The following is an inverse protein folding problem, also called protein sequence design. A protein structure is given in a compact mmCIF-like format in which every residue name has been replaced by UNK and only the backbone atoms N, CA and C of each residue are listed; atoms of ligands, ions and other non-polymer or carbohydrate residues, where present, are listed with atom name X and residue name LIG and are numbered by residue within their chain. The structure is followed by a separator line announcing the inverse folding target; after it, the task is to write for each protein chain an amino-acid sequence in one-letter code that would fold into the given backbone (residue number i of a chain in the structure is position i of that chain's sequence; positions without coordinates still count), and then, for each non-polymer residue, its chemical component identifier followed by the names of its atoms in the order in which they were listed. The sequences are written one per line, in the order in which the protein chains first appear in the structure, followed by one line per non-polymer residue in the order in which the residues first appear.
data_IF_826902329514
#
_entry.id   IF_826902329514
#
_cell.length_a   1.000
_cell.length_b   1.000
_cell.length_c   1.000
_cell.angle_alpha   90.00
_cell.angle_beta   90.00
_cell.angle_gamma   90.00
#
_symmetry.space_group_name_H-M   'P 1'
#
loop_
_entity.id
_entity.type
_entity.pdbx_description
1 polymer ?
#
# COMPACT_ATOMS: atom_id res chain seq x y z
N UNK A 1 -16.14 39.44 -19.54
CA UNK A 1 -15.62 39.00 -18.68
C UNK A 1 -15.93 37.40 -19.74
N UNK A 2 -15.57 36.78 -20.27
CA UNK A 2 -15.73 35.22 -21.01
C UNK A 2 -15.16 34.34 -19.73
N UNK A 3 -16.44 33.29 -19.86
CA UNK A 3 -16.11 32.13 -19.26
C UNK A 3 -15.48 30.73 -19.79
N UNK A 4 -14.94 30.30 -20.09
CA UNK A 4 -14.23 28.91 -21.09
C UNK A 4 -13.99 27.62 -20.45
N UNK A 5 -14.20 26.21 -20.60
CA UNK A 5 -13.72 25.15 -19.98
C UNK A 5 -12.71 24.58 -20.41
N UNK A 6 -11.99 24.44 -19.93
CA UNK A 6 -10.31 23.25 -20.59
C UNK A 6 -10.55 21.98 -19.64
N UNK A 7 -11.06 20.79 -21.18
CA UNK A 7 -10.43 19.46 -20.41
C UNK A 7 -9.31 19.22 -20.79
N UNK A 8 -8.41 18.35 -19.92
CA UNK A 8 -7.20 17.64 -20.07
C UNK A 8 -7.34 16.17 -20.14
N UNK A 9 -7.38 15.62 -21.31
CA UNK A 9 -6.96 14.34 -21.59
C UNK A 9 -5.80 14.21 -21.57
N UNK A 10 -5.66 12.69 -21.00
CA UNK A 10 -4.40 12.17 -20.47
C UNK A 10 -4.33 10.49 -21.56
N UNK A 11 -3.58 10.40 -21.88
CA UNK A 11 -3.24 8.90 -22.46
C UNK A 11 -2.28 8.06 -21.36
N UNK A 12 -3.50 6.84 -20.82
CA UNK A 12 -2.55 6.43 -19.72
C UNK A 12 -1.31 5.94 -20.41
N UNK A 13 -1.20 5.34 -21.59
CA UNK A 13 -0.17 4.65 -22.56
C UNK A 13 1.09 5.24 -22.49
N UNK A 14 0.97 6.64 -22.22
CA UNK A 14 2.18 7.13 -22.42
C UNK A 14 2.80 8.13 -21.37
N UNK A 15 1.99 7.71 -19.95
CA UNK A 15 2.66 7.92 -18.49
C UNK A 15 3.82 6.86 -18.42
N UNK A 16 4.80 8.01 -17.67
CA UNK A 16 5.84 7.30 -17.15
C UNK A 16 6.19 7.65 -16.04
N UNK A 17 6.97 6.95 -15.17
CA UNK A 17 7.54 7.28 -13.86
C UNK A 17 9.21 8.45 -14.14
N UNK A 18 8.87 9.43 -14.24
CA UNK A 18 10.05 10.29 -14.55
C UNK A 18 10.62 10.95 -12.91
N UNK A 19 12.24 10.85 -12.93
CA UNK A 19 12.59 11.19 -11.94
C UNK A 19 13.27 12.77 -12.49
N UNK A 20 12.97 13.68 -11.88
CA UNK A 20 13.79 14.72 -11.98
C UNK A 20 15.56 14.63 -11.91
N UNK A 21 16.17 14.85 -13.14
CA UNK A 21 17.42 14.55 -12.92
C UNK A 21 18.30 15.06 -11.89
N UNK A 22 17.65 16.36 -10.70
CA UNK A 22 18.37 16.62 -9.69
C UNK A 22 18.47 15.50 -8.63
N UNK A 23 17.74 14.92 -8.69
CA UNK A 23 17.29 13.95 -7.43
C UNK A 23 18.07 12.75 -7.49
N UNK A 24 18.44 11.87 -6.92
CA UNK A 24 19.10 10.87 -6.30
C UNK A 24 17.79 9.64 -6.32
N UNK A 25 17.97 8.65 -6.81
CA UNK A 25 16.96 7.60 -7.07
C UNK A 25 16.99 6.76 -5.90
N UNK A 26 17.75 7.23 -5.16
CA UNK A 26 17.43 6.43 -3.39
C UNK A 26 17.49 7.52 -2.41
N UNK A 27 17.09 6.95 -1.28
CA UNK A 27 16.88 7.97 -0.28
C UNK A 27 17.06 6.75 0.92
N UNK A 28 17.79 7.77 2.20
CA UNK A 28 18.19 7.36 3.74
C UNK A 28 17.47 7.84 4.26
N UNK A 29 17.06 7.11 5.69
CA UNK A 29 17.15 7.20 6.86
C UNK A 29 18.35 7.65 7.70
N UNK A 30 18.83 8.39 8.16
CA UNK A 30 20.00 8.71 8.77
C UNK A 30 19.82 8.62 10.57
N UNK A 31 20.19 7.94 11.09
CA UNK A 31 20.30 8.56 12.79
C UNK A 31 21.31 9.54 12.91
N UNK A 32 20.50 11.12 13.42
CA UNK A 32 21.31 12.08 13.36
C UNK A 32 22.33 11.83 14.41
N UNK A 33 22.46 11.47 15.67
CA UNK A 33 22.99 11.17 16.42
C UNK A 33 24.37 10.80 16.82
N UNK A 34 24.09 9.71 15.81
CA UNK A 34 25.59 9.00 15.20
C UNK A 34 26.20 8.95 14.05
N UNK A 35 25.28 9.62 12.43
CA UNK A 35 25.41 9.71 11.36
C UNK A 35 25.02 8.83 10.78
N UNK A 36 24.38 7.73 11.28
CA UNK A 36 24.69 6.21 10.65
C UNK A 36 23.47 6.46 9.76
N UNK A 37 23.09 5.27 8.61
CA UNK A 37 21.89 4.93 8.25
C UNK A 37 21.84 4.07 8.41
N UNK A 38 20.94 4.10 9.12
CA UNK A 38 19.78 2.95 9.36
C UNK A 38 18.63 2.47 8.13
N UNK A 39 18.29 2.95 7.10
CA UNK A 39 17.29 2.54 6.40
C UNK A 39 18.20 2.53 5.00
N UNK A 40 18.21 2.41 4.20
CA UNK A 40 18.39 3.10 2.51
C UNK A 40 17.22 2.49 1.36
N UNK A 41 16.69 2.77 0.72
CA UNK A 41 15.54 2.70 -0.48
C UNK A 41 15.62 2.97 -1.49
N UNK A 42 14.82 2.86 -2.82
CA UNK A 42 13.84 3.60 -3.64
C UNK A 42 13.23 4.50 -3.43
N UNK A 43 13.85 5.61 -4.16
CA UNK A 43 12.93 6.76 -4.14
C UNK A 43 11.26 6.60 -4.80
N UNK A 44 10.14 6.95 -4.29
CA UNK A 44 9.10 6.89 -5.23
C UNK A 44 8.84 7.87 -6.34
N UNK A 45 8.49 7.70 -7.29
CA UNK A 45 8.53 9.10 -8.89
C UNK A 45 6.84 8.22 -9.10
N UNK A 46 6.50 9.35 -9.16
CA UNK A 46 4.62 9.90 -10.34
C UNK A 46 5.34 10.50 -11.17
N UNK A 47 4.23 9.91 -11.97
CA UNK A 47 4.06 10.80 -13.56
C UNK A 47 3.54 12.28 -13.64
N UNK A 48 4.58 13.18 -13.89
CA UNK A 48 4.02 14.76 -13.83
C UNK A 48 4.15 15.02 -14.97
N UNK A 49 3.16 16.43 -15.61
CA UNK A 49 3.16 17.25 -16.80
C UNK A 49 2.75 18.51 -16.38
N UNK A 50 3.48 19.28 -16.96
CA UNK A 50 3.70 20.83 -16.86
C UNK A 50 3.91 21.65 -17.91
N UNK A 51 2.59 22.10 -18.00
CA UNK A 51 2.37 23.28 -19.50
C UNK A 51 1.83 24.35 -19.02
N UNK A 52 1.11 25.13 -20.18
CA UNK A 52 0.60 25.89 -20.29
C UNK A 52 -0.45 26.64 -21.38
N UNK A 53 -1.48 27.28 -20.83
CA UNK A 53 -2.56 27.37 -21.49
C UNK A 53 -2.45 28.58 -22.26
N UNK A 54 -2.45 29.02 -23.00
CA UNK A 54 -2.33 30.51 -23.93
C UNK A 54 -3.57 30.81 -24.44
N UNK A 55 -3.94 31.96 -24.18
CA UNK A 55 -5.20 32.39 -25.06
C UNK A 55 -4.44 33.97 -25.58
N UNK A 56 -4.48 33.90 -27.02
CA UNK A 56 -4.24 34.86 -27.97
C UNK A 56 -5.20 35.78 -28.66
N UNK A 57 -5.77 36.86 -28.13
CA UNK A 57 -6.63 37.81 -28.79
C UNK A 57 -6.46 37.24 -29.79
N UNK A 58 -7.59 37.31 -30.67
CA UNK A 58 -7.82 37.43 -32.38
C UNK A 58 -7.84 38.44 -32.48
N UNK A 59 -7.87 39.76 -32.41
CA UNK A 59 -7.93 41.02 -32.85
C UNK A 59 -6.38 41.32 -32.19
N UNK A 60 -5.44 42.07 -33.59
CA UNK A 60 -3.85 42.40 -33.64
C UNK A 60 -4.15 44.05 -32.45
N UNK A 61 -5.17 44.44 -32.40
CA UNK A 61 -5.35 45.36 -31.85
C UNK A 61 -5.51 45.87 -30.71
N UNK A 62 -5.53 44.51 -29.69
CA UNK A 62 -5.65 44.39 -28.79
C UNK A 62 -4.26 44.55 -27.76
N UNK A 63 -4.80 45.64 -26.54
CA UNK A 63 -3.87 46.02 -25.70
C UNK A 63 -3.29 45.08 -25.20
N UNK A 64 -3.86 43.80 -24.99
CA UNK A 64 -3.43 42.82 -24.30
C UNK A 64 -3.41 41.55 -24.81
N UNK A 65 -2.70 41.19 -25.54
CA UNK A 65 -2.64 39.79 -26.63
C UNK A 65 -2.59 38.79 -26.33
N UNK A 66 -1.63 38.34 -25.28
CA UNK A 66 -1.73 37.26 -24.63
C UNK A 66 -1.86 37.21 -23.18
N UNK A 67 -2.77 36.28 -22.74
CA UNK A 67 -2.98 35.67 -21.61
C UNK A 67 -2.30 34.15 -21.42
N UNK A 68 -1.96 34.01 -19.96
CA UNK A 68 -1.21 32.71 -20.13
C UNK A 68 -1.58 32.25 -18.66
N UNK A 69 -2.02 30.55 -18.61
CA UNK A 69 -2.02 30.14 -17.36
C UNK A 69 -1.42 29.04 -17.52
N UNK A 70 -0.58 28.87 -16.24
CA UNK A 70 0.16 27.51 -16.38
C UNK A 70 -0.98 26.22 -15.79
N UNK A 71 -0.34 25.24 -16.05
CA UNK A 71 -1.02 23.99 -15.88
C UNK A 71 -0.10 22.95 -15.43
N UNK A 72 -0.58 22.07 -14.19
CA UNK A 72 0.32 21.08 -13.77
C UNK A 72 -0.81 19.93 -13.47
N UNK A 73 -0.45 18.51 -13.95
CA UNK A 73 -1.29 17.67 -13.57
C UNK A 73 -0.30 16.00 -13.52
N UNK A 74 -0.55 15.38 -12.14
CA UNK A 74 0.01 14.67 -11.66
C UNK A 74 -0.69 13.20 -11.76
N UNK A 75 -0.98 12.61 -13.07
CA UNK A 75 -1.74 11.68 -13.02
C UNK A 75 -1.61 10.44 -12.52
N UNK A 76 -2.43 9.33 -11.57
CA UNK A 76 -1.77 8.50 -11.24
C UNK A 76 -2.88 7.26 -11.56
N UNK A 77 -2.53 6.27 -12.31
CA UNK A 77 -3.06 5.77 -13.33
C UNK A 77 -3.95 4.27 -12.14
N UNK A 78 -5.05 4.09 -12.05
CA UNK A 78 -6.06 2.96 -11.65
C UNK A 78 -6.37 1.96 -12.63
N UNK A 79 -5.87 0.97 -12.01
CA UNK A 79 -6.27 -0.43 -12.50
C UNK A 79 -7.58 -0.51 -11.95
N UNK A 80 -8.61 -1.00 -12.92
CA UNK A 80 -9.81 -1.38 -13.27
C UNK A 80 -10.46 -3.04 -12.94
N UNK A 81 -9.48 -3.46 -13.05
CA UNK A 81 -9.48 -5.00 -12.63
C UNK A 81 -10.72 -5.72 -11.62
N UNK A 82 -11.09 -6.75 -12.02
CA UNK A 82 -11.89 -7.62 -11.43
C UNK A 82 -11.80 -8.84 -11.48
N UNK A 83 -11.76 -10.03 -10.05
CA UNK A 83 -12.33 -11.45 -10.74
C UNK A 83 -13.80 -11.44 -11.43
N UNK A 84 -13.72 -12.73 -12.67
CA UNK A 84 -14.26 -12.94 -13.18
C UNK A 84 -15.40 -14.12 -12.62
N UNK A 85 -16.86 -13.91 -12.40
CA UNK A 85 -16.93 -14.51 -11.35
C UNK A 85 -17.29 -14.22 -10.07
N UNK A 86 -17.94 -15.02 -9.57
CA UNK A 86 -18.73 -14.25 -8.01
C UNK A 86 -18.01 -15.65 -6.94
N UNK A 87 -18.23 -16.90 -7.50
CA UNK A 87 -18.00 -17.78 -6.19
C UNK A 87 -16.77 -18.68 -7.13
N UNK A 88 -15.71 -18.90 -5.69
CA UNK A 88 -14.71 -19.67 -6.08
C UNK A 88 -14.75 -20.87 -5.29
N UNK A 89 -15.30 -22.14 -6.07
CA UNK A 89 -15.53 -23.13 -5.00
C UNK A 89 -14.71 -24.33 -4.78
N UNK A 90 -14.27 -24.98 -3.57
CA UNK A 90 -12.89 -25.78 -3.43
C UNK A 90 -13.82 -27.34 -3.42
N UNK A 91 -13.16 -28.02 -4.39
CA UNK A 91 -13.57 -29.25 -3.80
C UNK A 91 -12.82 -30.26 -2.84
N UNK A 92 -13.67 -29.92 -1.76
CA UNK A 92 -13.06 -30.20 -0.51
C UNK A 92 -12.76 -31.98 -0.51
N UNK A 93 -13.19 -32.88 -1.40
CA UNK A 93 -13.02 -34.13 -1.23
C UNK A 93 -11.76 -34.40 -2.28
N UNK A 94 -10.67 -33.99 -1.91
CA UNK A 94 -9.35 -34.35 -2.42
C UNK A 94 -7.88 -34.32 -1.33
N UNK A 95 -7.49 -35.02 -1.12
CA UNK A 95 -6.23 -35.02 -0.53
C UNK A 95 -5.90 -34.22 -1.43
N UNK A 96 -4.49 -33.04 -0.76
CA UNK A 96 -3.79 -31.97 -1.86
C UNK A 96 -4.04 -31.01 -1.85
N UNK A 97 -2.47 -30.17 -2.07
CA UNK A 97 -2.71 -28.68 -2.13
C UNK A 97 -4.19 -28.78 -3.24
N UNK A 98 -5.00 -27.47 -2.83
CA UNK A 98 -6.65 -26.85 -3.62
C UNK A 98 -5.74 -26.11 -4.98
N UNK A 99 -5.60 -26.33 -5.79
CA UNK A 99 -5.24 -24.87 -6.61
C UNK A 99 -6.33 -24.77 -7.26
N UNK A 100 -7.08 -23.02 -7.44
CA UNK A 100 -7.92 -22.79 -8.05
C UNK A 100 -7.26 -21.57 -9.09
N UNK A 101 -7.58 -21.80 -10.55
CA UNK A 101 -7.10 -20.53 -11.55
C UNK A 101 -8.84 -19.57 -10.81
N UNK A 102 -8.15 -18.35 -11.14
CA UNK A 102 -8.73 -17.22 -11.01
C UNK A 102 -8.87 -16.46 -12.50
N UNK A 103 -9.90 -16.22 -13.09
CA UNK A 103 -9.73 -15.57 -14.29
C UNK A 103 -10.23 -14.16 -13.46
N UNK A 104 -9.73 -13.28 -14.52
CA UNK A 104 -9.45 -11.54 -14.11
C UNK A 104 -9.79 -11.08 -15.52
N UNK A 105 -10.72 -9.82 -15.42
CA UNK A 105 -11.95 -9.17 -16.28
C UNK A 105 -10.87 -7.76 -15.86
N UNK A 106 -11.48 -6.58 -16.82
CA UNK A 106 -10.96 -5.32 -16.79
C UNK A 106 -9.82 -4.61 -17.34
N UNK A 107 -9.50 -3.41 -16.84
CA UNK A 107 -8.33 -2.84 -17.45
C UNK A 107 -6.93 -2.87 -16.04
N UNK A 108 -5.79 -3.56 -16.51
CA UNK A 108 -4.10 -3.02 -16.34
C UNK A 108 -3.47 -2.41 -16.80
N UNK A 109 -2.71 -1.66 -15.48
CA UNK A 109 -1.73 -1.20 -15.57
C UNK A 109 -0.72 -1.56 -15.97
N UNK A 110 0.78 -1.72 -16.83
CA UNK A 110 2.00 -2.50 -16.98
C UNK A 110 2.57 -1.47 -17.43
N UNK A 111 3.15 -0.23 -17.49
CA UNK A 111 4.14 0.39 -17.85
C UNK A 111 4.59 1.41 -17.12
N UNK A 112 5.42 2.15 -17.81
CA UNK A 112 6.26 3.21 -17.47
C UNK A 112 6.16 3.38 -16.21
N UNK A 113 7.21 2.11 -15.41
CA UNK A 113 7.16 1.79 -13.83
C UNK A 113 6.00 1.52 -12.92
N UNK A 114 4.41 1.99 -13.80
CA UNK A 114 3.17 1.58 -13.05
C UNK A 114 2.84 -0.27 -13.35
N UNK A 115 2.92 -0.50 -12.18
CA UNK A 115 2.38 -2.11 -12.25
C UNK A 115 1.05 -1.91 -11.27
N UNK A 116 0.09 -2.65 -11.89
CA UNK A 116 -1.48 -3.27 -11.22
C UNK A 116 -0.68 -4.67 -10.52
N UNK A 117 -1.04 -4.95 -9.41
CA UNK A 117 -0.54 -5.74 -8.25
C UNK A 117 -1.21 -6.55 -7.87
N UNK A 118 -1.81 -7.63 -8.00
CA UNK A 118 -2.81 -8.86 -7.80
C UNK A 118 -2.33 -9.37 -5.99
N UNK A 119 -3.02 -9.45 -5.17
CA UNK A 119 -3.09 -10.48 -4.15
C UNK A 119 -3.65 -11.03 -3.32
N UNK A 120 -3.79 -12.42 -3.24
CA UNK A 120 -4.83 -13.13 -3.15
C UNK A 120 -4.96 -13.31 -1.63
N UNK A 121 -5.90 -13.00 -0.49
CA UNK A 121 -5.91 -13.02 0.69
C UNK A 121 -7.31 -14.03 1.14
N UNK A 122 -7.01 -14.93 1.94
CA UNK A 122 -7.97 -15.46 3.28
C UNK A 122 -8.58 -14.65 3.61
N UNK A 123 -9.81 -14.08 3.82
CA UNK A 123 -10.93 -13.69 4.71
C UNK A 123 -10.75 -13.56 6.05
N UNK A 124 -9.90 -12.95 6.39
CA UNK A 124 -10.41 -12.90 8.19
C UNK A 124 -11.39 -12.65 8.86
N UNK A 125 -12.09 -11.15 8.75
CA UNK A 125 -13.03 -10.30 8.94
C UNK A 125 -13.46 -9.74 7.88
N UNK A 126 -14.51 -9.27 8.19
CA UNK A 126 -15.33 -7.99 7.64
C UNK A 126 -15.98 -6.99 8.48
N UNK A 127 -16.12 -5.59 8.11
CA UNK A 127 -16.88 -5.25 8.65
C UNK A 127 -17.48 -3.92 8.34
N UNK A 128 -18.88 -3.65 8.75
CA UNK A 128 -19.98 -2.76 8.08
C UNK A 128 -19.98 -1.29 7.78
N UNK A 129 -20.03 -0.49 7.24
CA UNK A 129 -19.56 0.70 7.20
C UNK A 129 -20.45 1.24 8.28
N UNK A 130 -19.12 2.13 8.91
CA UNK A 130 -19.56 3.22 9.85
C UNK A 130 -20.32 4.22 9.43
N UNK A 131 -21.72 4.36 10.01
CA UNK A 131 -22.82 5.76 9.51
C UNK A 131 -22.19 6.96 9.80
N UNK A 132 -21.76 7.90 8.56
CA UNK A 132 -21.23 8.82 8.23
C UNK A 132 -21.21 10.20 9.94
N UNK A 133 -22.97 10.04 9.99
CA UNK A 133 -23.45 11.14 11.51
C UNK A 133 -22.54 10.44 12.90
N UNK A 134 -21.70 9.14 12.44
CA UNK A 134 -20.87 8.31 13.68
C UNK A 134 -19.48 8.97 13.21
N UNK A 135 -18.99 9.14 11.84
CA UNK A 135 -17.71 9.35 11.88
C UNK A 135 -17.86 11.07 12.36
N UNK A 136 -16.24 10.97 12.80
CA UNK A 136 -15.77 12.09 13.55
C UNK A 136 -15.77 13.30 12.24
N UNK A 137 -14.54 14.41 12.16
CA UNK A 137 -14.51 15.26 10.90
C UNK A 137 -13.89 14.25 9.56
N UNK A 138 -14.64 14.42 8.60
CA UNK A 138 -14.32 13.54 7.57
C UNK A 138 -13.18 12.75 6.80
N UNK A 139 -12.44 12.91 7.53
CA UNK A 139 -11.00 12.07 7.62
C UNK A 139 -11.43 10.63 8.32
N UNK A 140 -12.20 10.37 8.96
CA UNK A 140 -12.07 9.02 9.58
C UNK A 140 -12.52 7.82 8.42
N UNK A 141 -13.24 8.29 7.82
CA UNK A 141 -13.79 7.51 6.88
C UNK A 141 -12.48 6.61 5.92
N UNK A 142 -11.65 6.87 6.10
CA UNK A 142 -10.51 6.02 5.92
C UNK A 142 -9.78 5.22 6.94
N UNK A 143 -10.35 5.55 8.00
CA UNK A 143 -9.66 4.27 8.96
C UNK A 143 -11.03 3.47 9.66
N UNK A 144 -12.19 3.46 8.61
CA UNK A 144 -13.15 2.77 8.64
C UNK A 144 -12.84 1.32 7.95
N UNK A 145 -12.48 0.42 8.82
CA UNK A 145 -12.30 -1.05 8.33
C UNK A 145 -13.61 -1.70 7.59
N UNK A 146 -12.62 -2.07 6.40
CA UNK A 146 -13.87 -3.00 5.28
C UNK A 146 -13.88 -4.49 5.19
N UNK A 147 -12.68 -4.64 5.08
CA UNK A 147 -12.03 -6.57 4.75
C UNK A 147 -10.51 -6.56 5.74
N UNK A 148 -10.27 -7.32 6.18
CA UNK A 148 -8.86 -8.02 6.88
C UNK A 148 -8.93 -9.47 6.64
N UNK A 149 -7.39 -9.44 5.64
CA UNK A 149 -6.77 -11.30 5.39
C UNK A 149 -5.42 -11.02 5.51
N UNK A 150 -5.68 -13.12 5.01
CA UNK A 150 -4.00 -12.95 5.45
C UNK A 150 -3.43 -14.05 4.44
N UNK A 151 -2.07 -13.46 3.89
CA UNK A 151 -1.70 -14.33 2.98
C UNK A 151 -0.38 -15.04 3.08
N UNK A 152 0.46 -16.19 2.90
CA UNK A 152 1.79 -16.51 3.18
C UNK A 152 2.03 -17.16 1.21
N UNK A 153 3.18 -16.76 1.31
CA UNK A 153 4.08 -17.19 0.25
C UNK A 153 4.55 -18.85 0.26
N UNK A 154 4.61 -19.42 1.64
CA UNK A 154 5.08 -20.62 1.58
C UNK A 154 4.64 -21.74 0.56
N UNK A 155 3.48 -21.72 0.72
CA UNK A 155 2.89 -22.54 -0.10
C UNK A 155 3.98 -22.75 -2.04
N UNK A 156 3.58 -21.79 -2.44
CA UNK A 156 5.02 -21.43 -3.62
C UNK A 156 5.96 -21.30 -3.93
N UNK A 157 6.52 -20.92 -2.41
CA UNK A 157 8.31 -21.13 -2.37
C UNK A 157 8.35 -23.02 -3.00
N UNK A 158 7.65 -23.87 -2.01
CA UNK A 158 7.70 -25.10 -2.00
C UNK A 158 7.32 -26.11 -3.05
N UNK A 159 6.41 -25.42 -3.80
CA UNK A 159 6.02 -25.97 -5.14
C UNK A 159 7.30 -25.24 -6.29
N UNK A 160 7.48 -24.34 -5.62
CA UNK A 160 9.06 -23.76 -7.11
C UNK A 160 9.78 -24.60 -6.79
N UNK A 161 10.44 -25.62 -5.37
CA UNK A 161 11.79 -25.72 -4.78
C UNK A 161 12.81 -24.97 -4.27
N UNK A 162 11.80 -23.54 -4.31
CA UNK A 162 12.77 -22.35 -3.76
C UNK A 162 12.90 -22.42 -1.67
N UNK A 163 14.28 -22.01 -2.10
CA UNK A 163 14.64 -21.63 -0.33
C UNK A 163 13.56 -21.34 0.82
N UNK A 164 12.98 -21.52 1.31
CA UNK A 164 12.00 -21.56 2.25
C UNK A 164 12.23 -19.82 3.61
N UNK A 165 13.34 -19.54 3.36
CA UNK A 165 13.87 -18.80 4.36
C UNK A 165 13.62 -17.02 4.06
N UNK A 166 13.08 -17.38 2.48
CA UNK A 166 12.20 -16.08 2.23
C UNK A 166 10.89 -15.72 2.10
N UNK A 167 10.55 -17.12 3.42
CA UNK A 167 8.66 -17.36 3.22
C UNK A 167 8.48 -15.91 3.82
N UNK A 168 7.51 -15.34 3.52
CA UNK A 168 6.60 -13.74 4.32
C UNK A 168 4.91 -14.57 4.21
N UNK A 169 4.39 -13.41 5.66
CA UNK A 169 3.56 -13.87 5.58
C UNK A 169 2.43 -11.81 5.51
N UNK A 170 1.98 -11.71 4.75
CA UNK A 170 1.23 -10.81 4.39
C UNK A 170 -0.14 -10.35 5.22
N UNK A 171 -0.97 -9.43 5.34
CA UNK A 171 -1.94 -8.60 6.05
C UNK A 171 -2.10 -7.76 4.80
N UNK A 172 -3.56 -7.97 4.38
CA UNK A 172 -4.40 -7.65 3.47
C UNK A 172 -5.20 -6.81 4.02
N UNK A 173 -5.32 -5.45 4.07
CA UNK A 173 -6.86 -4.39 4.86
C UNK A 173 -6.93 -3.70 3.72
N UNK A 174 -8.42 -3.57 4.01
CA UNK A 174 -9.03 -2.66 2.88
C UNK A 174 -9.80 -1.88 3.99
N UNK A 175 -10.51 -0.65 3.16
CA UNK A 175 -10.96 0.39 4.21
C UNK A 175 -12.24 1.23 3.52
N UNK A 176 -13.23 1.20 4.02
CA UNK A 176 -14.66 2.08 3.38
C UNK A 176 -13.93 3.21 2.63
N UNK A 177 -13.36 4.56 3.29
CA UNK A 177 -12.47 5.29 2.92
C UNK A 177 -11.09 5.14 2.25
N UNK A 178 -11.07 6.52 1.10
CA UNK A 178 -9.71 6.28 0.19
C UNK A 178 -8.68 7.25 1.42
N UNK A 179 -7.62 7.25 1.37
CA UNK A 179 -6.46 7.87 1.71
C UNK A 179 -5.52 8.58 0.87
N UNK A 180 -5.56 9.68 1.31
CA UNK A 180 -4.05 10.68 -0.10
C UNK A 180 -2.93 10.26 0.29
N UNK A 181 -2.59 10.09 1.52
CA UNK A 181 -1.64 9.50 2.46
C UNK A 181 -2.20 8.52 3.80
N UNK A 182 -1.33 7.35 3.53
CA UNK A 182 -1.30 6.09 5.10
C UNK A 182 -1.22 7.13 6.15
N UNK A 183 0.00 7.70 6.28
CA UNK A 183 0.59 8.64 7.34
C UNK A 183 0.44 9.71 6.90
N UNK A 184 0.93 11.03 7.68
CA UNK A 184 0.73 10.80 9.49
C UNK A 184 -0.06 10.68 10.46
N UNK A 185 -1.71 10.80 9.30
CA UNK A 185 -3.19 10.73 10.28
C UNK A 185 -3.70 10.07 11.07
N UNK A 186 -3.01 8.79 10.71
CA UNK A 186 -3.37 7.62 11.15
C UNK A 186 -2.86 6.54 11.54
N UNK A 187 -3.12 5.61 11.88
CA UNK A 187 -1.95 4.38 12.37
C UNK A 187 -3.05 3.08 11.61
N UNK A 188 -2.61 2.25 10.99
CA UNK A 188 -2.96 0.71 11.01
C UNK A 188 -1.79 -0.42 11.81
N UNK A 189 -2.74 -1.01 12.69
CA UNK A 189 -2.12 -1.95 13.84
C UNK A 189 -2.50 -3.68 13.22
N UNK A 190 -1.66 -4.53 13.03
CA UNK A 190 -2.42 -5.82 12.92
C UNK A 190 -1.41 -6.22 14.33
N UNK A 191 -2.32 -7.02 15.24
CA UNK A 191 -2.05 -7.85 16.18
C UNK A 191 -1.75 -9.57 15.95
N UNK A 192 -0.60 -10.05 16.03
CA UNK A 192 -0.56 -11.27 16.17
C UNK A 192 0.22 -12.26 17.12
N UNK A 193 -0.90 -13.40 17.45
CA UNK A 193 -0.84 -14.45 18.48
C UNK A 193 -0.23 -15.56 17.76
N UNK A 194 1.07 -15.76 18.30
CA UNK A 194 1.85 -16.72 17.30
C UNK A 194 1.45 -18.37 17.54
N UNK A 195 1.07 -18.36 19.15
CA UNK A 195 0.73 -19.96 20.16
C UNK A 195 -0.70 -19.94 19.97
N UNK A 196 -1.40 -19.17 20.13
CA UNK A 196 -2.82 -19.28 20.35
C UNK A 196 -3.44 -19.33 21.53
N UNK A 197 -2.27 -18.35 22.50
CA UNK A 197 -2.76 -18.46 24.12
C UNK A 197 -3.45 -17.09 24.66
N UNK A 198 -4.21 -16.65 23.46
CA UNK A 198 -5.35 -15.29 23.54
C UNK A 198 -4.53 -14.20 23.63
N UNK A 199 -3.34 -13.87 24.25
CA UNK A 199 -2.30 -12.93 24.07
C UNK A 199 -1.54 -12.52 22.94
N UNK A 200 -1.46 -11.05 21.95
CA UNK A 200 -0.60 -11.08 21.21
C UNK A 200 0.69 -10.86 21.17
N UNK A 201 1.57 -11.99 20.63
CA UNK A 201 3.11 -11.61 21.01
C UNK A 201 3.61 -10.44 19.83
N UNK A 202 3.04 -10.08 18.64
CA UNK A 202 3.85 -9.06 17.79
C UNK A 202 2.65 -7.99 17.22
N UNK A 203 3.29 -6.98 17.20
CA UNK A 203 2.46 -5.81 16.69
C UNK A 203 3.32 -5.45 15.67
N UNK A 204 2.36 -5.17 14.19
CA UNK A 204 2.82 -4.34 12.76
C UNK A 204 1.77 -3.16 12.96
N UNK A 205 2.96 -2.32 12.81
CA UNK A 205 2.11 -0.34 12.76
C UNK A 205 2.72 -0.15 11.40
N UNK A 206 1.64 0.57 10.92
CA UNK A 206 2.62 1.60 10.01
C UNK A 206 2.88 3.10 10.44
N UNK A 207 4.10 3.03 9.54
CA UNK A 207 5.13 4.11 10.72
C UNK A 207 5.76 5.31 9.59
N UNK A 208 5.84 5.95 9.55
CA UNK A 208 6.60 7.11 8.97
C UNK A 208 7.87 7.31 9.29
N UNK A 209 9.49 6.92 8.48
CA UNK A 209 10.76 6.80 9.01
C UNK A 209 11.05 8.17 8.48
N UNK A 210 12.00 9.35 9.26
CA UNK A 210 12.65 10.59 8.63
C UNK A 210 13.50 10.17 7.18
N UNK A 211 13.50 11.06 6.55
CA UNK A 211 13.98 10.56 5.32
C UNK A 211 13.23 10.07 3.95
N UNK A 212 12.52 9.14 4.61
CA UNK A 212 11.90 8.30 3.68
C UNK A 212 10.24 9.13 3.46
N UNK A 213 10.11 9.06 1.85
CA UNK A 213 8.76 9.44 1.40
C UNK A 213 7.43 8.30 1.31
N UNK A 214 7.66 7.20 1.70
CA UNK A 214 7.23 6.14 1.71
C UNK A 214 6.56 5.42 3.56
N UNK A 215 5.50 4.94 3.52
CA UNK A 215 5.45 4.38 4.59
C UNK A 215 6.26 3.24 5.01
N UNK A 216 6.70 2.63 6.26
CA UNK A 216 7.13 1.33 6.47
C UNK A 216 6.35 0.83 7.39
N UNK A 217 5.83 -0.76 7.22
CA UNK A 217 5.72 -1.37 8.44
C UNK A 217 6.68 -1.64 9.31
N UNK A 218 6.26 -1.07 10.67
CA UNK A 218 7.08 -1.39 12.02
C UNK A 218 6.70 -2.76 12.92
N UNK A 219 7.80 -3.91 13.12
CA UNK A 219 7.23 -4.88 13.86
C UNK A 219 7.87 -5.05 15.17
N UNK A 220 7.11 -4.98 16.36
CA UNK A 220 7.15 -5.16 17.63
C UNK A 220 7.21 -6.14 18.10
N UNK A 221 7.62 -6.72 19.29
CA UNK A 221 7.73 -8.21 20.19
C UNK A 221 6.93 -7.66 21.44
N UNK A 222 6.21 -8.67 21.91
CA UNK A 222 5.57 -7.87 23.40
C UNK A 222 6.95 -9.03 24.36
N UNK A 223 7.07 -7.70 25.23
CA UNK A 223 8.52 -8.30 26.05
C UNK A 223 7.61 -8.20 27.50
N UNK A 224 7.47 -8.70 28.58
CA UNK A 224 6.95 -7.93 30.21
C UNK A 224 6.01 -7.17 29.89
N UNK A 225 5.11 -6.98 28.99
CA UNK A 225 3.90 -6.46 28.61
C UNK A 225 4.29 -5.02 28.27
N UNK A 226 4.97 -5.00 27.23
CA UNK A 226 5.58 -3.70 26.65
C UNK A 226 6.00 -4.37 25.02
N UNK A 227 4.91 -3.36 24.19
CA UNK A 227 6.13 -3.48 23.00
C UNK A 227 7.45 -2.89 22.55
N UNK A 228 8.48 -3.86 22.19
CA UNK A 228 9.72 -3.69 21.91
C UNK A 228 9.50 -3.56 20.31
N UNK A 229 10.52 -2.60 19.99
CA UNK A 229 10.54 -2.63 18.29
C UNK A 229 11.82 -3.96 18.05
N UNK A 230 11.33 -4.40 17.35
CA UNK A 230 12.41 -5.42 16.90
C UNK A 230 13.87 -5.00 15.98
N UNK A 231 14.73 -5.08 16.32
CA UNK A 231 15.83 -4.80 15.48
C UNK A 231 15.37 -5.57 13.71
N UNK A 232 15.89 -4.31 13.12
CA UNK A 232 15.65 -4.41 11.86
C UNK A 232 14.41 -4.64 11.56
N UNK A 233 13.36 -4.89 12.52
CA UNK A 233 12.32 -5.03 12.38
C UNK A 233 11.00 -3.82 11.42
N UNK A 234 11.58 -3.08 10.26
CA UNK A 234 10.84 -2.19 9.57
C UNK A 234 10.85 -2.75 8.14
N UNK A 235 9.81 -2.74 7.40
CA UNK A 235 9.73 -3.29 6.06
C UNK A 235 8.80 -2.39 5.21
N UNK A 236 9.11 -2.48 3.56
CA UNK A 236 8.19 -1.45 2.92
C UNK A 236 6.64 -1.13 3.24
N UNK A 237 5.91 -0.97 3.15
CA UNK A 237 4.35 -0.72 3.00
C UNK A 237 4.26 -1.32 1.44
N UNK A 238 2.97 -2.13 1.25
CA UNK A 238 2.73 -2.67 -0.13
C UNK A 238 3.52 -3.16 -1.13
N UNK A 239 4.79 -3.51 -0.57
CA UNK A 239 5.91 -4.30 -1.18
C UNK A 239 6.99 -4.45 -0.56
N UNK A 240 8.01 -4.66 -1.32
CA UNK A 240 9.51 -5.56 -0.81
C UNK A 240 10.35 -4.49 -1.16
N UNK A 241 11.56 -4.63 -0.31
CA UNK A 241 12.84 -3.83 -0.37
C UNK A 241 13.19 -3.74 -2.24
N UNK A 242 13.09 -2.61 -2.45
CA UNK A 242 14.07 -2.45 -3.74
C UNK A 242 12.87 -2.16 -4.86
N UNK A 243 11.09 -2.22 -4.58
CA UNK A 243 10.40 -1.83 -5.04
C UNK A 243 10.17 -0.40 -5.40
N UNK A 244 9.57 0.23 -6.37
CA UNK A 244 9.69 1.35 -7.13
C UNK A 244 8.47 1.71 -7.22
N UNK A 245 7.34 0.56 -7.10
CA UNK A 245 5.68 1.00 -7.17
C UNK A 245 4.90 0.18 -6.23
N UNK A 246 4.77 1.22 -5.06
CA UNK A 246 4.41 0.55 -3.46
C UNK A 246 3.20 0.90 -3.73
N UNK A 247 2.56 1.51 -4.53
CA UNK A 247 0.91 2.40 -4.50
C UNK A 247 0.22 2.36 -2.94
N UNK A 248 1.15 3.58 -2.66
CA UNK A 248 0.67 3.93 -1.41
C UNK A 248 0.10 4.86 -0.93
N UNK A 249 -0.46 5.77 -2.03
CA UNK A 249 -1.20 7.30 -2.23
C UNK A 249 -2.30 6.72 -2.91
N UNK A 250 -3.59 7.76 -2.76
CA UNK A 250 -5.02 7.20 -3.17
C UNK A 250 -5.33 6.25 -3.56
N UNK A 251 -5.49 5.26 -2.28
CA UNK A 251 -5.73 4.15 -2.13
C UNK A 251 -6.66 3.89 -1.11
N UNK A 252 -7.39 2.50 -0.73
CA UNK A 252 -8.14 2.37 -0.04
C UNK A 252 -7.83 0.88 0.49
N UNK A 253 -6.48 0.23 -0.06
CA UNK A 253 -5.83 -0.87 0.10
C UNK A 253 -4.50 -0.93 0.51
N UNK A 254 -4.27 -1.47 1.90
CA UNK A 254 -2.68 -1.80 2.36
C UNK A 254 -2.06 -3.14 2.48
N UNK A 255 -1.23 -3.06 2.34
CA UNK A 255 -0.20 -4.97 2.80
C UNK A 255 0.68 -4.55 3.64
N UNK A 256 0.58 -5.11 4.81
CA UNK A 256 1.74 -5.61 5.19
C UNK A 256 2.72 -6.90 5.65
N UNK A 257 3.25 -6.85 4.47
CA UNK A 257 3.90 -8.00 4.34
C UNK A 257 5.76 -8.16 5.34
N UNK A 258 5.66 -8.93 6.12
CA UNK A 258 6.98 -9.56 6.97
C UNK A 258 7.39 -10.72 6.91
N UNK A 259 8.63 -10.85 6.66
CA UNK A 259 9.51 -12.58 7.18
C UNK A 259 9.00 -13.39 8.16
N UNK A 260 8.33 -14.49 7.85
CA UNK A 260 8.00 -15.37 8.90
C UNK A 260 8.62 -15.37 10.18
N UNK A 261 10.20 -15.46 9.99
CA UNK A 261 11.40 -15.97 10.83
C UNK A 261 11.29 -14.49 11.82
N UNK A 262 10.45 -13.37 11.50
CA UNK A 262 10.87 -12.32 12.40
C UNK A 262 9.37 -12.40 13.51
N UNK A 263 8.34 -13.08 13.09
CA UNK A 263 7.39 -13.37 13.99
C UNK A 263 7.36 -14.77 14.73
N UNK A 264 8.91 -15.45 14.55
CA UNK A 264 9.23 -16.14 15.21
C UNK A 264 8.42 -18.02 14.62
N UNK A 265 8.04 -17.96 13.26
CA UNK A 265 6.83 -18.76 12.80
C UNK A 265 7.92 -19.59 11.58
N UNK A 266 8.35 -20.95 11.75
CA UNK A 266 8.43 -21.62 11.01
C UNK A 266 7.57 -22.30 9.75
N UNK A 267 8.60 -21.55 8.76
CA UNK A 267 7.99 -22.32 7.06
C UNK A 267 8.07 -23.49 7.16
N UNK A 268 9.12 -24.28 7.54
CA UNK A 268 8.90 -26.13 7.29
C UNK A 268 8.24 -26.60 8.30
N UNK A 269 7.65 -26.49 9.14
CA UNK A 269 6.62 -26.49 9.91
C UNK A 269 5.33 -27.64 9.55
N UNK A 270 4.85 -28.70 8.96
CA UNK A 270 3.43 -29.29 9.11
C UNK A 270 2.38 -28.26 9.06
N UNK A 271 1.97 -27.56 9.58
CA UNK A 271 1.04 -26.64 9.51
C UNK A 271 1.57 -25.46 10.83
N UNK A 272 1.28 -24.05 10.62
CA UNK A 272 0.96 -23.15 11.67
C UNK A 272 -0.23 -22.46 11.49
N UNK A 273 -0.83 -22.50 12.91
CA UNK A 273 -2.47 -21.73 12.55
C UNK A 273 -1.69 -20.35 13.84
N UNK A 274 -1.91 -19.12 13.17
CA UNK A 274 -2.04 -17.99 14.33
C UNK A 274 -3.41 -17.21 14.65
N UNK A 275 -3.30 -16.45 15.45
CA UNK A 275 -4.71 -15.94 15.41
C UNK A 275 -4.31 -14.17 15.07
N UNK A 276 -5.10 -13.25 14.57
CA UNK A 276 -4.81 -11.89 14.55
C UNK A 276 -6.08 -11.28 14.24
N UNK A 277 -5.47 -9.97 14.78
CA UNK A 277 -6.51 -8.78 15.01
C UNK A 277 -6.22 -7.76 14.41
N UNK A 278 -6.98 -6.69 13.93
CA UNK A 278 -6.57 -6.04 12.87
C UNK A 278 -7.40 -4.61 13.78
N UNK A 279 -6.58 -3.27 14.10
CA UNK A 279 -7.45 -2.13 14.40
C UNK A 279 -6.78 -0.92 13.77
N UNK A 280 -7.45 0.20 13.70
CA UNK A 280 -6.92 1.49 12.99
C UNK A 280 -7.01 2.82 14.35
N UNK A 281 -6.03 3.50 14.58
CA UNK A 281 -6.15 4.87 15.41
C UNK A 281 -5.92 5.99 14.86
N UNK A 282 -7.03 6.88 14.36
CA UNK A 282 -7.01 8.57 14.06
C UNK A 282 -6.45 9.46 14.82
N UNK A 283 -5.29 10.45 14.16
CA UNK A 283 -5.04 11.42 15.84
C UNK A 283 -5.86 12.19 15.65
N UNK A 284 -7.41 12.26 15.35
CA UNK A 284 -8.55 13.03 15.24
C UNK A 284 -9.62 12.56 16.25
N UNK A 285 -9.54 11.25 16.36
CA UNK A 285 -10.29 10.32 17.18
C UNK A 285 -10.10 10.84 18.60
N UNK A 286 -11.13 11.81 19.34
CA UNK A 286 -10.83 11.71 20.63
C UNK A 286 -11.62 10.50 21.53
#
# INVERSE_FOLDING_TARGET
KATFAVTVRIDPSKLEKTRDPSMYPTQDSVNYSTGTVTISGARQYIASASGRLILTDADSSAAVKTLRMPLHVAPKPVSAMRVAGADIHFDTNGVGALEQRLSLEGTAVDQGGYRSLLGAFELGASSPRIPTAKLGVGSDSRMDLQYVGAASNVAALKAAGADTSDARLSFGISTWGNWQEVTPRGSYYVFVDTNKDGTSDYRLQTVREKGLDYPLVKVSKRSNGKWVAIENGLYPLNGTWGDTDTNIMDSNTLVMTVPLSVLGLDPNAESTEISYSVTTSSAFSA
#
